data_IF_903343869051
#
_entry.id   IF_903343869051
#
_cell.length_a   1.000
_cell.length_b   1.000
_cell.length_c   1.000
_cell.angle_alpha   90.00
_cell.angle_beta   90.00
_cell.angle_gamma   90.00
#
_symmetry.space_group_name_H-M   'P 1'
#
loop_
_entity.id
_entity.type
_entity.pdbx_description
1 polymer ?
#
# COMPACT_ATOMS: atom_id res chain seq x y z
N UNK A 1 -43.64 -32.18 -4.58
CA UNK A 1 -42.50 -32.90 -5.59
C UNK A 1 -41.48 -31.23 -5.51
N UNK A 2 -40.42 -31.90 -4.62
CA UNK A 2 -39.12 -31.10 -5.08
C UNK A 2 -38.14 -30.84 -6.15
N UNK A 3 -37.40 -29.54 -6.99
CA UNK A 3 -36.22 -29.53 -6.90
C UNK A 3 -35.68 -27.90 -6.19
N UNK A 4 -34.94 -27.80 -5.52
CA UNK A 4 -33.87 -28.46 -5.23
C UNK A 4 -32.79 -28.23 -5.93
N UNK A 5 -31.47 -27.19 -5.58
CA UNK A 5 -30.26 -27.33 -5.93
C UNK A 5 -29.72 -26.02 -7.33
N UNK A 6 -29.18 -24.87 -6.84
CA UNK A 6 -28.11 -24.40 -7.10
C UNK A 6 -27.20 -23.19 -6.29
N UNK A 7 -26.44 -23.87 -5.35
CA UNK A 7 -25.49 -23.77 -5.04
C UNK A 7 -24.92 -22.08 -4.54
N UNK A 8 -25.19 -21.31 -3.94
CA UNK A 8 -24.54 -21.44 -2.78
C UNK A 8 -22.82 -21.96 -2.92
N UNK A 9 -21.78 -21.02 -2.98
CA UNK A 9 -20.46 -21.22 -3.37
C UNK A 9 -19.61 -19.80 -3.11
N UNK A 10 -19.91 -18.96 -2.17
CA UNK A 10 -19.26 -18.14 -1.56
C UNK A 10 -17.96 -18.53 -0.30
N UNK A 11 -17.10 -18.85 -0.39
CA UNK A 11 -16.44 -19.41 0.34
C UNK A 11 -16.12 -18.12 1.90
N UNK A 12 -16.22 -18.27 2.89
CA UNK A 12 -16.59 -16.84 3.79
C UNK A 12 -14.70 -16.69 4.02
N UNK A 13 -14.72 -15.30 3.97
CA UNK A 13 -13.25 -14.91 4.40
C UNK A 13 -12.94 -15.17 5.94
N UNK A 14 -11.70 -15.84 5.98
CA UNK A 14 -11.57 -16.47 7.32
C UNK A 14 -11.59 -15.41 8.09
N UNK A 15 -12.27 -15.56 9.80
CA UNK A 15 -12.46 -14.42 10.77
C UNK A 15 -11.27 -13.83 11.03
N UNK A 16 -11.18 -12.09 11.65
CA UNK A 16 -9.81 -11.97 11.52
C UNK A 16 -9.27 -12.20 12.46
N UNK A 17 -9.80 -12.93 13.44
CA UNK A 17 -8.89 -13.43 14.31
C UNK A 17 -7.66 -15.00 13.94
N UNK A 18 -8.79 -15.57 12.90
CA UNK A 18 -7.56 -16.34 12.27
C UNK A 18 -6.16 -15.97 11.17
N UNK A 19 -6.96 -14.69 10.90
CA UNK A 19 -5.60 -14.30 10.30
C UNK A 19 -4.62 -13.47 11.40
N UNK A 20 -4.52 -13.40 12.49
CA UNK A 20 -3.95 -12.69 13.34
C UNK A 20 -2.85 -14.12 14.17
N UNK A 21 -3.03 -15.48 13.55
CA UNK A 21 -2.29 -16.66 13.96
C UNK A 21 -1.38 -16.31 13.27
N UNK A 22 -0.13 -17.05 14.34
CA UNK A 22 1.45 -16.89 13.73
C UNK A 22 1.78 -17.90 12.32
N UNK A 23 0.55 -18.31 12.09
CA UNK A 23 0.76 -19.74 11.32
C UNK A 23 0.77 -18.89 10.16
N UNK A 24 -0.48 -17.92 10.06
CA UNK A 24 -0.85 -17.05 8.93
C UNK A 24 -0.04 -16.05 8.78
N UNK A 25 0.74 -15.32 9.96
CA UNK A 25 1.63 -14.53 9.35
C UNK A 25 3.17 -15.21 8.62
N UNK A 26 3.26 -16.32 9.25
CA UNK A 26 4.04 -17.11 8.73
C UNK A 26 4.07 -17.26 7.27
N UNK A 27 2.92 -17.47 6.95
CA UNK A 27 2.50 -17.47 5.33
C UNK A 27 2.52 -16.12 4.92
N UNK A 28 2.67 -15.24 5.07
CA UNK A 28 2.33 -13.78 4.40
C UNK A 28 3.92 -13.70 4.28
N UNK A 29 4.87 -13.39 5.45
CA UNK A 29 5.95 -13.47 5.40
C UNK A 29 7.04 -14.30 4.00
N UNK A 30 6.44 -15.59 4.15
CA UNK A 30 6.85 -15.87 3.19
C UNK A 30 6.69 -15.90 2.07
N UNK A 31 5.29 -15.36 1.69
CA UNK A 31 4.70 -15.17 0.25
C UNK A 31 5.62 -13.61 -0.05
N UNK A 32 5.53 -12.93 0.81
CA UNK A 32 6.40 -12.19 1.02
C UNK A 32 8.00 -11.49 0.39
N UNK A 33 8.13 -12.69 1.07
CA UNK A 33 9.78 -12.89 0.49
C UNK A 33 9.88 -13.67 -0.71
N UNK A 34 8.94 -14.60 -0.99
CA UNK A 34 8.79 -15.25 -2.38
C UNK A 34 8.72 -14.36 -3.53
N UNK A 35 7.61 -13.29 -3.31
CA UNK A 35 7.60 -12.20 -4.19
C UNK A 35 8.88 -11.30 -4.79
N UNK A 36 9.72 -10.78 -3.54
CA UNK A 36 10.62 -10.39 -3.57
C UNK A 36 12.17 -11.00 -4.41
N UNK A 37 12.09 -11.85 -4.05
CA UNK A 37 12.85 -13.30 -4.30
C UNK A 37 12.93 -13.37 -6.31
N UNK A 38 11.42 -13.68 -6.34
CA UNK A 38 10.78 -14.28 -7.88
C UNK A 38 9.66 -13.83 -8.37
N UNK A 39 9.25 -13.04 -7.96
CA UNK A 39 8.08 -11.83 -8.50
C UNK A 39 6.99 -12.83 -8.34
N UNK A 40 5.54 -11.83 -8.48
CA UNK A 40 4.53 -12.54 -7.98
C UNK A 40 4.39 -13.72 -8.62
N UNK A 41 4.40 -13.74 -10.41
CA UNK A 41 4.58 -15.09 -11.23
C UNK A 41 5.17 -16.32 -10.91
N UNK A 42 6.50 -15.93 -9.94
CA UNK A 42 7.24 -17.36 -9.85
C UNK A 42 6.75 -17.64 -8.58
N UNK A 43 6.07 -17.25 -7.58
CA UNK A 43 5.59 -17.27 -6.29
C UNK A 43 4.72 -18.56 -6.04
N UNK A 44 4.65 -19.69 -5.90
CA UNK A 44 3.60 -20.56 -5.75
C UNK A 44 3.15 -21.20 -4.10
N UNK A 45 1.76 -21.54 -4.48
CA UNK A 45 1.63 -21.86 -2.84
C UNK A 45 2.25 -23.15 -2.01
N UNK A 46 3.08 -23.95 -3.20
CA UNK A 46 3.83 -25.07 -2.13
C UNK A 46 5.43 -24.53 -2.56
N UNK A 47 5.78 -23.49 -3.12
CA UNK A 47 6.89 -22.97 -2.59
C UNK A 47 6.66 -22.16 -1.18
N UNK A 48 5.73 -21.59 -0.96
CA UNK A 48 5.27 -20.27 0.27
C UNK A 48 4.73 -21.35 1.45
N UNK A 49 3.94 -22.82 0.75
CA UNK A 49 4.06 -23.54 1.84
C UNK A 49 4.78 -23.88 2.89
N UNK A 50 5.90 -24.71 2.09
CA UNK A 50 7.96 -25.48 2.25
C UNK A 50 8.65 -23.96 3.12
N UNK A 51 8.71 -22.85 2.41
CA UNK A 51 9.12 -21.98 3.05
C UNK A 51 8.50 -21.22 4.51
N UNK A 52 7.21 -21.39 4.64
CA UNK A 52 6.43 -21.23 5.58
C UNK A 52 5.97 -21.69 6.69
N UNK A 53 6.87 -23.37 6.43
CA UNK A 53 6.62 -24.64 7.54
C UNK A 53 5.48 -25.11 7.33
N UNK A 54 4.51 -24.79 6.54
CA UNK A 54 3.01 -25.32 6.28
C UNK A 54 2.66 -26.06 5.67
N UNK A 55 1.17 -27.13 5.86
CA UNK A 55 0.92 -27.64 4.39
C UNK A 55 0.21 -26.68 3.76
N UNK A 56 0.29 -26.91 2.53
CA UNK A 56 -0.65 -26.33 1.43
C UNK A 56 -2.22 -26.32 1.63
N UNK A 57 -3.14 -27.33 2.48
CA UNK A 57 -4.14 -27.08 2.35
C UNK A 57 -4.20 -25.92 3.44
N UNK A 58 -3.00 -25.58 4.43
CA UNK A 58 -3.58 -24.55 5.33
C UNK A 58 -3.46 -23.14 5.03
N UNK A 59 -2.70 -23.07 3.61
CA UNK A 59 -2.89 -21.54 2.46
C UNK A 59 -4.08 -21.38 2.25
N UNK A 60 -4.43 -22.53 1.65
CA UNK A 60 -6.22 -22.55 0.65
C UNK A 60 -7.03 -22.13 2.28
N UNK A 61 -7.02 -23.21 3.31
CA UNK A 61 -7.82 -22.55 4.68
C UNK A 61 -7.87 -21.38 4.99
N UNK A 62 -6.41 -20.26 5.17
CA UNK A 62 -6.34 -18.97 5.18
C UNK A 62 -6.90 -18.23 4.23
N UNK A 63 -6.24 -17.81 3.14
CA UNK A 63 -6.55 -17.17 2.08
C UNK A 63 -7.00 -17.68 0.94
N UNK A 64 -7.23 -18.86 0.64
CA UNK A 64 -8.27 -19.25 -0.39
C UNK A 64 -7.53 -19.65 -2.10
N UNK A 65 -6.72 -18.33 -2.34
CA UNK A 65 -6.07 -18.25 -3.27
C UNK A 65 -4.84 -17.76 -3.59
N UNK A 66 -3.62 -17.62 -4.26
CA UNK A 66 -3.02 -16.65 -4.54
C UNK A 66 -3.15 -15.29 -4.56
N UNK A 67 -3.66 -15.34 -5.43
CA UNK A 67 -4.18 -13.56 -5.58
C UNK A 67 -4.89 -13.08 -4.11
N UNK A 68 -5.98 -13.64 -3.65
CA UNK A 68 -6.09 -12.86 -1.57
C UNK A 68 -4.80 -13.08 -1.22
N UNK A 69 -4.01 -14.38 -1.37
CA UNK A 69 -2.74 -13.75 -0.24
C UNK A 69 -1.90 -12.42 -0.57
N UNK A 70 -1.65 -12.41 -1.93
CA UNK A 70 -1.06 -11.41 -2.93
C UNK A 70 -1.65 -9.85 -2.00
N UNK A 71 -2.80 -9.60 -2.13
CA UNK A 71 -3.72 -8.52 -1.33
C UNK A 71 -3.48 -8.75 0.12
N UNK A 72 -3.29 -9.79 0.74
CA UNK A 72 -2.99 -9.85 2.40
C UNK A 72 -1.61 -9.27 2.83
N UNK A 73 -0.26 -9.81 1.57
CA UNK A 73 0.83 -8.94 1.89
C UNK A 73 0.87 -7.75 1.34
N UNK A 74 0.20 -7.15 0.40
CA UNK A 74 0.28 -5.97 0.25
C UNK A 74 -0.69 -4.99 1.31
N UNK A 75 -1.86 -5.45 1.75
CA UNK A 75 -2.14 -5.10 2.45
C UNK A 75 -1.60 -4.87 4.42
N UNK A 76 -0.83 -5.98 4.48
CA UNK A 76 0.25 -5.52 5.43
C UNK A 76 1.24 -4.44 5.35
N UNK A 77 1.67 -4.54 4.21
CA UNK A 77 2.85 -3.36 3.96
C UNK A 77 2.47 -1.87 3.52
N UNK A 78 0.79 -1.98 3.20
CA UNK A 78 0.34 -0.85 3.06
C UNK A 78 0.17 -0.27 4.72
N UNK A 79 -0.19 -1.17 5.65
CA UNK A 79 -0.51 -0.50 7.18
C UNK A 79 0.80 -0.12 7.74
N UNK A 80 2.04 -1.05 7.59
CA UNK A 80 3.24 -0.44 8.12
C UNK A 80 3.74 0.78 7.64
N UNK A 81 3.49 0.92 6.10
CA UNK A 81 3.99 2.24 5.71
C UNK A 81 2.87 3.59 6.02
N UNK A 82 1.59 3.43 6.53
CA UNK A 82 0.86 4.46 6.84
C UNK A 82 1.46 4.58 8.37
N UNK A 83 1.81 3.54 8.72
CA UNK A 83 2.09 3.94 10.13
C UNK A 83 3.57 4.96 10.51
N UNK A 84 4.51 4.30 9.82
CA UNK A 84 5.66 4.78 8.94
C UNK A 84 5.74 6.59 8.92
N UNK A 85 4.70 6.81 7.79
CA UNK A 85 4.13 7.57 7.43
C UNK A 85 3.66 9.22 8.38
N UNK A 86 2.97 8.46 8.84
CA UNK A 86 1.73 8.74 10.38
C UNK A 86 2.99 9.29 11.12
N UNK A 87 3.84 8.25 11.41
CA UNK A 87 4.55 8.84 12.48
C UNK A 87 5.79 10.29 12.30
N UNK A 88 6.02 10.42 10.66
CA UNK A 88 6.94 11.07 10.07
C UNK A 88 5.93 12.89 9.95
N UNK A 89 4.98 12.31 10.06
CA UNK A 89 4.07 14.16 10.14
C UNK A 89 3.19 13.80 11.12
N UNK A 90 3.58 13.36 11.96
CA UNK A 90 3.10 13.56 13.46
C UNK A 90 4.14 14.71 14.10
N UNK A 91 5.14 14.70 14.13
CA UNK A 91 6.20 15.73 14.43
C UNK A 91 5.86 16.99 13.18
N UNK A 92 5.76 17.47 12.52
CA UNK A 92 5.28 18.68 11.86
C UNK A 92 5.12 19.81 12.67
N UNK A 93 6.07 20.58 12.49
CA UNK A 93 5.35 22.51 13.27
C UNK A 93 5.32 23.16 12.00
N UNK A 94 5.66 23.14 10.92
CA UNK A 94 5.15 23.69 9.62
C UNK A 94 4.92 22.95 8.40
N UNK A 95 4.69 23.66 7.55
CA UNK A 95 4.80 23.51 6.35
C UNK A 95 5.95 22.58 5.83
N UNK A 96 7.40 22.97 5.97
CA UNK A 96 8.73 22.61 5.51
C UNK A 96 8.45 21.41 6.25
N UNK A 97 8.65 21.06 7.72
CA UNK A 97 9.01 19.73 8.22
C UNK A 97 7.84 18.65 7.57
N UNK A 98 6.18 19.18 7.59
CA UNK A 98 5.29 18.20 6.52
C UNK A 98 5.94 17.67 5.42
N UNK A 99 6.56 18.67 4.79
CA UNK A 99 6.82 18.54 2.99
C UNK A 99 8.64 17.60 3.18
N UNK A 100 9.24 17.85 4.29
CA UNK A 100 10.64 16.66 4.80
C UNK A 100 10.26 15.28 5.04
N UNK A 101 8.81 15.19 5.65
CA UNK A 101 8.43 13.92 6.21
C UNK A 101 7.94 13.01 4.70
N UNK A 102 7.25 13.77 4.08
CA UNK A 102 6.05 13.74 2.47
C UNK A 102 7.62 12.88 1.88
N UNK A 103 8.80 13.58 1.31
CA UNK A 103 9.78 13.48 1.06
C UNK A 103 10.67 12.32 1.42
N UNK A 104 10.64 12.06 2.55
CA UNK A 104 11.38 10.90 3.81
C UNK A 104 10.55 9.78 3.07
N UNK A 105 9.20 9.45 3.33
CA UNK A 105 8.34 8.53 2.77
C UNK A 105 8.42 7.96 1.35
N UNK A 106 8.68 9.35 0.24
CA UNK A 106 9.25 9.29 -0.71
C UNK A 106 10.07 8.23 -1.18
N UNK A 107 10.85 8.52 -0.62
CA UNK A 107 12.45 8.01 -0.34
C UNK A 107 12.62 6.34 0.09
N UNK A 108 11.67 6.53 1.33
CA UNK A 108 11.55 4.60 1.87
C UNK A 108 10.78 4.14 1.08
N UNK A 109 10.06 4.52 0.32
CA UNK A 109 8.94 3.66 -1.02
C UNK A 109 9.96 3.28 -2.11
N UNK A 110 10.96 4.22 -2.64
CA UNK A 110 11.49 3.89 -3.43
C UNK A 110 13.09 3.08 -3.35
N UNK A 111 14.15 3.38 -2.46
CA UNK A 111 14.85 2.91 -2.12
C UNK A 111 14.96 2.34 -0.83
N UNK A 112 14.23 2.06 0.03
CA UNK A 112 14.01 1.00 1.24
C UNK A 112 13.46 -0.21 0.96
N UNK A 113 11.83 -0.21 -0.15
CA UNK A 113 11.33 -0.85 -0.13
C UNK A 113 10.16 -0.81 -1.45
N UNK A 114 11.56 -1.34 -2.80
CA UNK A 114 11.04 -1.05 -4.07
C UNK A 114 10.02 -2.30 -4.24
N UNK A 115 9.92 -3.58 -3.61
CA UNK A 115 9.36 -4.84 -3.41
C UNK A 115 7.77 -4.04 -3.63
N UNK A 116 7.25 -3.55 -2.84
CA UNK A 116 6.20 -3.27 -2.38
C UNK A 116 5.38 -2.83 -4.05
N UNK A 117 6.54 -1.40 -4.02
CA UNK A 117 5.89 -0.26 -5.45
C UNK A 117 5.61 -1.43 -6.78
N UNK A 118 6.43 -2.49 -7.05
CA UNK A 118 6.59 -3.28 -8.02
C UNK A 118 5.21 -4.60 -7.91
N UNK A 119 5.14 -4.86 -6.43
CA UNK A 119 3.81 -5.72 -6.64
C UNK A 119 2.19 -4.98 -6.80
N UNK A 120 2.52 -3.64 -5.68
CA UNK A 120 1.30 -2.78 -6.16
C UNK A 120 0.92 -3.02 -7.95
N UNK A 121 2.13 -2.51 -8.86
CA UNK A 121 1.62 -2.45 -10.61
C UNK A 121 1.18 -3.79 -10.56
N UNK A 122 1.71 -5.34 -10.08
CA UNK A 122 1.59 -6.42 -10.41
C UNK A 122 -0.14 -6.29 -10.11
N UNK A 123 -0.57 -5.88 -8.99
CA UNK A 123 -1.68 -5.91 -8.48
C UNK A 123 -3.05 -5.29 -9.60
N UNK A 124 -2.16 -4.05 -9.82
CA UNK A 124 -3.06 -2.92 -10.75
C UNK A 124 -3.40 -3.74 -12.09
N UNK A 125 -2.36 -4.43 -12.71
CA UNK A 125 -2.57 -5.60 -13.78
C UNK A 125 -3.54 -6.28 -13.62
N UNK A 126 -3.28 -7.39 -12.61
CA UNK A 126 -4.45 -8.43 -12.12
C UNK A 126 -6.05 -7.67 -11.70
N UNK A 127 -6.13 -6.53 -11.37
CA UNK A 127 -7.52 -5.86 -11.15
C UNK A 127 -8.62 -5.61 -11.99
N UNK A 128 -7.57 -5.58 -13.45
CA UNK A 128 -8.15 -5.46 -14.45
C UNK A 128 -8.96 -6.62 -15.01
N UNK A 129 -9.06 -7.89 -14.32
CA UNK A 129 -9.25 -8.92 -14.53
C UNK A 129 -10.12 -9.69 -13.40
N UNK A 130 -9.83 -9.25 -12.43
CA UNK A 130 -10.51 -9.95 -11.35
C UNK A 130 -11.35 -8.82 -10.61
N UNK A 131 -12.53 -8.52 -10.48
CA UNK A 131 -13.08 -7.99 -9.59
C UNK A 131 -12.76 -7.68 -8.03
N UNK A 132 -12.59 -9.12 -7.31
CA UNK A 132 -12.35 -9.22 -5.98
C UNK A 132 -10.98 -8.70 -5.83
N UNK A 133 -9.94 -8.40 -6.82
CA UNK A 133 -8.45 -8.10 -6.44
C UNK A 133 -8.91 -5.75 -6.70
N UNK A 134 -9.43 -5.76 -7.76
CA UNK A 134 -10.12 -4.72 -7.75
C UNK A 134 -11.19 -3.79 -6.66
N UNK A 135 -11.81 -4.39 -5.99
CA UNK A 135 -12.22 -4.04 -4.84
C UNK A 135 -11.04 -3.64 -3.77
N UNK A 136 -10.31 -4.62 -3.67
CA UNK A 136 -9.59 -5.07 -2.39
C UNK A 136 -8.45 -3.52 -2.32
N UNK A 137 -7.87 -3.50 -4.29
CA UNK A 137 -6.88 -2.26 -4.54
C UNK A 137 -7.41 -1.30 -4.42
N UNK A 138 -8.86 -1.29 -4.23
CA UNK A 138 -9.36 0.17 -4.42
C UNK A 138 -9.61 0.66 -2.74
N UNK A 139 -9.72 -0.11 -1.79
CA UNK A 139 -9.96 -0.33 -0.53
C UNK A 139 -8.44 0.48 -0.13
N UNK A 140 -7.48 -0.55 -0.64
CA UNK A 140 -6.35 0.02 -0.29
C UNK A 140 -5.42 1.33 -0.28
N UNK A 141 -5.92 1.73 -1.89
CA UNK A 141 -5.87 2.95 -2.05
C UNK A 141 -6.50 4.48 -1.63
N UNK A 142 -7.90 3.86 -0.94
CA UNK A 142 -8.67 4.68 0.07
C UNK A 142 -8.34 4.82 1.33
N UNK A 143 -7.79 3.68 1.86
CA UNK A 143 -7.01 3.69 2.90
C UNK A 143 -5.83 4.61 3.48
N UNK A 144 -5.18 4.74 2.45
CA UNK A 144 -3.71 5.46 1.75
C UNK A 144 -4.29 7.17 1.76
N UNK A 145 -4.95 7.22 1.02
CA UNK A 145 -5.31 8.62 0.94
C UNK A 145 -6.03 8.91 2.18
N UNK A 146 -7.27 8.25 2.68
CA UNK A 146 -7.62 9.00 3.84
C UNK A 146 -7.10 8.88 5.29
N UNK A 147 -5.62 7.98 5.32
CA UNK A 147 -4.74 8.54 5.98
C UNK A 147 -3.72 9.92 6.40
N UNK A 148 -3.69 10.27 5.18
CA UNK A 148 -3.00 11.32 4.49
C UNK A 148 -3.72 12.37 4.74
N UNK A 149 -5.12 12.33 3.80
CA UNK A 149 -6.13 13.51 4.41
C UNK A 149 -6.14 13.89 6.15
N UNK A 150 -6.14 12.92 6.73
CA UNK A 150 -6.49 13.47 8.23
C UNK A 150 -5.33 13.59 9.01
N UNK A 151 -4.26 13.59 8.59
CA UNK A 151 -2.70 13.99 9.15
C UNK A 151 -3.02 15.67 8.15
N UNK A 152 -3.41 15.79 6.59
CA UNK A 152 -3.26 17.30 6.39
C UNK A 152 -4.45 18.69 7.09
N UNK A 153 -5.61 17.44 7.91
CA UNK A 153 -6.65 18.03 8.45
C UNK A 153 -6.24 18.25 9.33
N UNK A 154 -5.89 17.45 10.52
CA UNK A 154 -5.24 17.89 11.99
C UNK A 154 -4.57 18.57 11.85
N UNK A 155 -3.22 19.11 11.03
CA UNK A 155 -2.13 19.88 10.80
C UNK A 155 -2.71 20.93 10.50
N UNK A 156 -4.02 21.35 9.41
CA UNK A 156 -4.87 22.12 9.46
C UNK A 156 -5.58 22.94 10.65
N UNK A 157 -6.33 21.75 11.38
CA UNK A 157 -6.81 22.57 12.82
C UNK A 157 -6.17 22.90 13.55
N UNK A 158 -4.95 21.99 13.80
CA UNK A 158 -4.02 22.82 14.71
C UNK A 158 -3.25 24.17 14.51
N UNK A 159 -3.35 24.64 13.25
CA UNK A 159 -3.24 26.04 12.84
C UNK A 159 -1.86 25.88 12.32
N UNK A 160 -1.27 24.60 11.89
CA UNK A 160 0.17 24.34 11.09
C UNK A 160 0.42 24.64 9.81
N UNK A 161 -0.86 24.13 9.16
CA UNK A 161 -0.87 23.93 7.56
C UNK A 161 -1.80 24.87 7.43
N UNK A 162 -1.71 25.91 6.26
CA UNK A 162 -2.56 26.46 4.89
C UNK A 162 -3.15 25.10 3.76
N UNK A 163 -3.69 24.75 3.71
CA UNK A 163 -3.97 23.78 2.71
C UNK A 163 -4.58 25.20 1.25
N UNK A 164 -4.18 24.72 0.25
CA UNK A 164 -4.34 25.27 -1.04
C UNK A 164 -6.17 24.87 -1.90
N UNK A 165 -6.28 23.70 -1.13
CA UNK A 165 -7.54 22.86 -1.54
C UNK A 165 -8.01 22.05 -0.35
N UNK A 166 -9.13 21.24 -0.61
CA UNK A 166 -9.40 20.14 0.55
C UNK A 166 -8.58 19.12 0.81
N UNK A 167 -8.36 18.92 2.19
CA UNK A 167 -7.46 17.71 2.56
C UNK A 167 -7.04 16.38 1.76
N UNK A 168 -8.62 16.34 1.21
CA UNK A 168 -8.58 14.80 0.10
C UNK A 168 -8.11 14.90 -1.10
N UNK A 169 -8.22 16.29 -1.51
CA UNK A 169 -7.41 16.49 -3.07
C UNK A 169 -6.67 16.71 -2.81
N UNK A 170 -6.12 17.62 -1.89
CA UNK A 170 -4.37 16.91 -1.43
C UNK A 170 -4.10 16.00 -1.60
N UNK A 171 -4.04 15.47 -0.50
CA UNK A 171 -3.75 14.20 -0.23
C UNK A 171 -3.72 13.27 -1.55
N UNK A 172 -4.82 13.33 -2.28
CA UNK A 172 -5.16 12.27 -3.61
C UNK A 172 -3.82 13.36 -4.50
N UNK A 173 -3.43 14.53 -4.63
CA UNK A 173 -2.59 14.78 -5.36
C UNK A 173 -1.21 13.68 -4.98
N UNK A 174 -0.96 14.46 -3.94
CA UNK A 174 0.62 14.09 -3.47
C UNK A 174 0.96 12.67 -3.47
N UNK A 175 0.11 11.63 -3.33
CA UNK A 175 0.12 10.23 -3.51
C UNK A 175 0.02 9.69 -4.79
N UNK A 176 -0.32 10.67 -5.69
CA UNK A 176 -0.36 10.24 -7.20
C UNK A 176 0.93 10.99 -7.93
N UNK A 177 1.47 11.74 -7.34
CA UNK A 177 2.65 12.31 -7.67
C UNK A 177 3.47 11.50 -6.90
N UNK A 178 3.70 10.80 -5.83
CA UNK A 178 4.26 9.99 -5.14
C UNK A 178 4.28 8.40 -6.06
N UNK A 179 3.33 8.25 -6.44
CA UNK A 179 3.40 6.82 -7.34
C UNK A 179 3.86 6.91 -8.46
N UNK A 180 4.23 8.03 -9.60
CA UNK A 180 4.57 8.56 -10.53
C UNK A 180 6.13 8.96 -10.46
N UNK A 181 6.26 9.02 -8.87
CA UNK A 181 8.24 9.41 -9.17
C UNK A 181 8.46 8.00 -8.38
N UNK A 182 7.65 7.47 -7.93
CA UNK A 182 8.43 5.77 -7.67
C UNK A 182 8.66 5.14 -8.69
N UNK A 183 7.50 4.78 -9.84
CA UNK A 183 7.55 4.44 -11.20
C UNK A 183 8.68 4.58 -12.01
N UNK A 184 8.77 6.06 -11.83
CA UNK A 184 10.31 6.74 -12.75
C UNK A 184 11.26 6.29 -12.25
N UNK A 185 11.32 6.24 -11.51
CA UNK A 185 12.73 6.25 -10.54
C UNK A 185 13.31 4.57 -10.58
N UNK A 186 12.22 3.21 -10.61
CA UNK A 186 12.11 1.99 -10.66
C UNK A 186 12.63 1.69 -12.26
N UNK A 187 12.15 2.62 -12.86
CA UNK A 187 12.00 2.54 -14.51
C UNK A 187 13.17 3.33 -14.65
N UNK A 188 13.86 4.08 -14.50
CA UNK A 188 14.84 4.89 -14.69
C UNK A 188 15.63 5.13 -13.45
N UNK A 189 16.64 3.72 -13.34
CA UNK A 189 17.67 3.76 -12.16
C UNK A 189 18.36 5.08 -12.26
N UNK A 190 19.50 4.99 -13.28
CA UNK A 190 20.32 5.83 -13.75
C UNK A 190 20.01 7.34 -13.86
N UNK A 191 18.80 7.70 -13.88
CA UNK A 191 17.98 8.82 -13.49
C UNK A 191 18.14 9.79 -12.45
N UNK A 192 18.97 11.08 -12.32
CA UNK A 192 18.97 11.66 -11.31
C UNK A 192 17.35 12.29 -10.46
N UNK A 193 17.96 12.31 -9.32
CA UNK A 193 16.36 12.43 -8.54
C UNK A 193 16.11 13.45 -8.46
N UNK A 194 16.88 14.33 -8.16
CA UNK A 194 17.08 15.44 -7.29
C UNK A 194 16.05 16.70 -8.13
N UNK A 195 16.68 16.83 -9.79
CA UNK A 195 15.59 17.71 -10.39
C UNK A 195 14.57 17.56 -9.82
N UNK A 196 14.05 16.67 -10.30
CA UNK A 196 12.58 16.23 -10.38
C UNK A 196 11.70 16.36 -9.06
N UNK A 197 12.15 15.98 -8.32
CA UNK A 197 12.12 15.79 -6.20
C UNK A 197 12.07 17.33 -6.09
N UNK A 198 12.98 18.20 -6.96
CA UNK A 198 12.97 19.91 -6.35
C UNK A 198 11.28 20.30 -6.94
N UNK A 199 11.39 19.90 -8.65
CA UNK A 199 10.25 20.81 -8.56
C UNK A 199 8.63 20.14 -8.31
N UNK A 200 8.95 18.52 -7.60
CA UNK A 200 7.77 18.10 -6.57
C UNK A 200 7.29 19.15 -5.22
N UNK A 201 8.34 19.71 -5.15
CA UNK A 201 8.04 19.49 -3.73
C UNK A 201 8.10 21.45 -3.92
N UNK A 202 8.32 22.16 -4.39
CA UNK A 202 8.23 23.30 -4.99
C UNK A 202 6.40 23.28 -5.43
N UNK A 203 6.00 22.40 -6.02
CA UNK A 203 4.56 21.90 -6.50
C UNK A 203 3.90 21.79 -5.15
N UNK A 204 4.16 21.26 -4.28
CA UNK A 204 3.27 20.77 -3.03
C UNK A 204 3.11 22.19 -2.11
N UNK A 205 4.98 22.84 -2.19
CA UNK A 205 4.69 24.18 -1.42
C UNK A 205 3.06 25.20 -1.84
N UNK A 206 2.53 24.83 -2.99
CA UNK A 206 1.63 25.83 -3.53
C UNK A 206 0.48 25.22 -2.72
N UNK A 207 0.37 24.05 -2.44
CA UNK A 207 -0.81 23.32 -1.74
C UNK A 207 -0.28 23.35 -0.45
N UNK A 208 0.60 23.17 0.37
CA UNK A 208 0.86 22.56 1.64
C UNK A 208 1.83 24.43 1.81
N UNK A 209 1.39 25.34 2.62
CA UNK A 209 2.34 26.30 3.34
C UNK A 209 2.11 26.74 5.03
N UNK A 210 2.74 27.04 5.41
CA UNK A 210 2.41 28.00 6.59
C UNK A 210 1.43 28.49 6.98
N UNK A 211 0.71 29.16 7.83
CA UNK A 211 -0.58 29.87 8.37
C UNK A 211 0.17 31.45 8.20
N UNK A 212 -0.59 32.11 7.99
CA UNK A 212 -0.24 33.39 7.16
C UNK A 212 0.05 33.92 8.65
#
# INVERSE_FOLDING_TARGET
>A
MSATDAIAGTAPGAPARTLESDKARRIVDAMRASVAARGAAGSTFDHVAREAGVSRGLLHYYFGTKERLLVEVVRRDCDIRIESLAAALQGAHTADDFIEGLVRGLDELVKGDSDLVVLMFELFTLSRRNEEIAEALADLCRKMRGHLANSLAEKREEGVLRLGAEPDAVAGFLLALADGLALRFLTEPDLDPRPTVSASVAAARTLIADPA
#
